data_IF_917349469824
#
_entry.id   IF_917349469824
#
_cell.length_a   1.000
_cell.length_b   1.000
_cell.length_c   1.000
_cell.angle_alpha   90.00
_cell.angle_beta   90.00
_cell.angle_gamma   90.00
#
_symmetry.space_group_name_H-M   'P 1'
#
loop_
_entity.id
_entity.type
_entity.pdbx_description
1 polymer ?
#
# COMPACT_ATOMS: atom_id res chain seq x y z
N UNK A 1 -80.33 -13.70 16.82
CA UNK A 1 -80.99 -14.13 15.85
C UNK A 1 -80.45 -15.32 14.63
N UNK A 2 -80.86 -16.15 14.85
CA UNK A 2 -82.23 -16.33 13.75
C UNK A 2 -82.35 -16.18 12.35
N UNK A 3 -82.43 -17.11 11.65
CA UNK A 3 -82.51 -18.13 10.94
C UNK A 3 -81.60 -18.59 9.55
N UNK A 4 -81.88 -19.52 9.18
CA UNK A 4 -82.15 -20.96 9.41
C UNK A 4 -81.34 -22.25 8.53
N UNK A 5 -82.38 -23.61 8.95
CA UNK A 5 -82.40 -24.64 8.09
C UNK A 5 -82.13 -24.47 6.54
N UNK A 6 -82.25 -25.39 5.55
CA UNK A 6 -82.05 -27.12 4.78
C UNK A 6 -81.94 -27.42 4.07
N UNK A 7 -81.90 -28.67 3.28
CA UNK A 7 -81.91 -29.47 3.56
C UNK A 7 -81.10 -30.76 2.50
N UNK A 8 -80.66 -32.14 2.87
CA UNK A 8 -81.84 -33.16 3.53
C UNK A 8 -81.06 -34.24 1.92
N UNK A 9 -80.20 -35.45 2.01
CA UNK A 9 -80.55 -36.66 1.04
C UNK A 9 -80.74 -36.93 -0.33
N UNK A 10 -80.51 -37.71 -0.74
CA UNK A 10 -79.28 -38.87 -1.00
C UNK A 10 -79.56 -39.68 -2.34
N UNK A 11 -78.25 -40.52 -2.63
CA UNK A 11 -77.90 -41.88 -3.50
C UNK A 11 -76.54 -42.12 -2.85
N UNK A 12 -76.80 -43.77 -2.36
CA UNK A 12 -76.06 -44.25 -2.56
C UNK A 12 -75.23 -45.10 -3.68
N UNK A 13 -74.23 -45.95 -3.67
CA UNK A 13 -72.79 -46.12 -3.08
C UNK A 13 -72.03 -46.91 -3.86
N UNK A 14 -70.56 -46.95 -3.74
CA UNK A 14 -69.70 -47.72 -4.36
C UNK A 14 -68.12 -47.36 -3.79
N UNK A 15 -67.71 -48.99 -3.30
CA UNK A 15 -66.53 -49.89 -3.43
C UNK A 15 -65.30 -49.03 -2.78
N UNK A 16 -64.97 -49.66 -1.52
CA UNK A 16 -63.27 -50.46 -1.33
C UNK A 16 -62.32 -49.96 -1.38
N UNK A 17 -61.94 -49.28 -0.09
CA UNK A 17 -60.22 -50.50 0.10
C UNK A 17 -58.80 -49.56 0.37
N UNK A 18 -58.53 -49.54 1.40
CA UNK A 18 -56.87 -49.60 1.51
C UNK A 18 -55.59 -48.00 1.31
N UNK A 19 -55.88 -48.15 2.82
CA UNK A 19 -54.25 -47.29 2.76
C UNK A 19 -52.92 -47.44 1.72
N UNK A 20 -52.25 -47.14 1.57
CA UNK A 20 -50.95 -46.86 2.12
C UNK A 20 -50.63 -45.48 2.43
N UNK A 21 -50.30 -44.94 3.86
CA UNK A 21 -48.97 -44.44 4.21
C UNK A 21 -47.79 -44.82 3.51
N UNK A 22 -46.44 -44.27 3.38
CA UNK A 22 -44.84 -44.25 3.86
C UNK A 22 -44.32 -45.24 2.33
N UNK A 23 -44.30 -43.94 1.45
CA UNK A 23 -43.91 -44.32 -0.11
C UNK A 23 -42.94 -43.16 -0.31
N UNK A 24 -43.45 -41.97 -0.56
CA UNK A 24 -43.77 -40.76 -1.28
C UNK A 24 -42.39 -39.91 -0.91
N UNK A 25 -41.68 -39.91 0.36
CA UNK A 25 -40.69 -39.56 1.08
C UNK A 25 -39.32 -39.64 0.39
N UNK A 26 -39.28 -40.51 -0.11
CA UNK A 26 -37.73 -41.16 0.07
C UNK A 26 -37.15 -40.96 -1.34
N UNK A 27 -38.58 -40.84 -2.46
CA UNK A 27 -38.04 -40.45 -4.39
C UNK A 27 -37.56 -39.06 -4.74
N UNK A 28 -37.73 -38.09 -3.76
CA UNK A 28 -37.61 -36.64 -4.06
C UNK A 28 -36.16 -36.96 -3.33
N UNK A 29 -35.43 -37.31 -2.34
CA UNK A 29 -34.11 -37.11 -1.80
C UNK A 29 -32.80 -37.88 -2.74
N UNK A 30 -33.05 -38.43 -3.38
CA UNK A 30 -32.51 -39.44 -3.89
C UNK A 30 -31.69 -38.58 -5.55
N UNK A 31 -32.56 -37.55 -6.38
CA UNK A 31 -32.68 -36.95 -7.12
C UNK A 31 -32.11 -35.46 -7.07
N UNK A 32 -32.31 -34.75 -5.89
CA UNK A 32 -31.83 -33.31 -5.70
C UNK A 32 -30.78 -33.50 -5.18
N UNK A 33 -29.70 -33.77 -4.39
CA UNK A 33 -28.34 -34.37 -4.40
C UNK A 33 -27.41 -34.69 -6.16
N UNK A 34 -27.92 -35.66 -6.82
CA UNK A 34 -26.98 -35.40 -7.90
C UNK A 34 -27.07 -34.46 -8.53
N UNK A 35 -28.25 -33.58 -8.92
CA UNK A 35 -28.67 -32.53 -9.88
C UNK A 35 -27.76 -31.09 -8.83
N UNK A 36 -28.12 -31.11 -7.68
CA UNK A 36 -27.16 -30.04 -6.91
C UNK A 36 -25.89 -30.11 -7.00
N UNK A 37 -25.42 -31.54 -6.80
CA UNK A 37 -23.87 -31.69 -7.67
C UNK A 37 -23.10 -31.22 -8.88
N UNK A 38 -24.02 -31.87 -9.73
CA UNK A 38 -23.73 -31.08 -11.11
C UNK A 38 -23.78 -29.62 -11.30
N UNK A 39 -24.94 -29.21 -10.93
CA UNK A 39 -25.01 -27.54 -11.07
C UNK A 39 -23.57 -26.86 -10.37
N UNK A 40 -23.10 -27.52 -9.21
CA UNK A 40 -22.04 -26.78 -8.52
C UNK A 40 -20.72 -27.11 -9.40
N UNK A 41 -20.56 -28.80 -10.13
CA UNK A 41 -19.94 -29.18 -11.01
C UNK A 41 -19.62 -28.16 -11.58
N UNK A 42 -21.04 -27.82 -12.91
CA UNK A 42 -21.32 -27.09 -13.83
C UNK A 42 -20.73 -25.46 -13.82
N UNK A 43 -21.11 -24.78 -12.14
CA UNK A 43 -20.45 -23.61 -11.98
C UNK A 43 -19.16 -23.34 -11.75
N UNK A 44 -18.10 -24.62 -11.19
CA UNK A 44 -16.77 -24.74 -11.20
C UNK A 44 -15.91 -24.96 -12.69
N UNK A 45 -16.79 -25.74 -13.40
CA UNK A 45 -16.01 -25.61 -14.80
C UNK A 45 -16.42 -24.47 -15.43
N UNK A 46 -17.59 -23.87 -15.37
CA UNK A 46 -17.67 -22.38 -16.23
C UNK A 46 -16.90 -21.24 -15.45
N UNK A 47 -16.44 -21.52 -14.14
CA UNK A 47 -15.84 -20.83 -13.48
C UNK A 47 -14.29 -20.87 -13.88
N UNK A 48 -13.80 -22.03 -13.88
CA UNK A 48 -12.27 -22.09 -14.55
C UNK A 48 -12.14 -22.35 -15.73
N UNK A 49 -13.10 -22.32 -16.56
CA UNK A 49 -13.63 -21.57 -18.78
C UNK A 49 -13.14 -20.18 -18.47
N UNK A 50 -14.11 -19.22 -17.48
CA UNK A 50 -14.04 -17.90 -17.56
C UNK A 50 -12.69 -17.12 -16.86
N UNK A 51 -11.98 -18.02 -15.99
CA UNK A 51 -11.49 -17.64 -15.32
C UNK A 51 -10.19 -18.52 -15.32
N UNK A 52 -9.34 -18.94 -15.60
CA UNK A 52 -8.13 -19.96 -16.15
C UNK A 52 -6.77 -19.33 -15.67
N UNK A 53 -6.88 -18.17 -15.17
CA UNK A 53 -6.01 -17.26 -14.03
C UNK A 53 -5.77 -17.55 -13.43
N UNK A 54 -6.90 -17.49 -12.24
CA UNK A 54 -7.02 -17.13 -10.71
C UNK A 54 -5.80 -17.75 -10.17
N UNK A 55 -6.27 -19.26 -10.07
CA UNK A 55 -4.53 -19.91 -9.82
C UNK A 55 -3.14 -19.46 -10.47
N UNK A 56 -2.91 -18.66 -11.26
CA UNK A 56 -1.73 -18.53 -11.95
C UNK A 56 -1.53 -17.06 -11.28
N UNK A 57 -2.75 -16.40 -10.51
CA UNK A 57 -2.65 -14.64 -9.86
C UNK A 57 -2.54 -15.20 -8.45
N UNK A 58 -2.72 -16.50 -7.95
CA UNK A 58 -2.28 -17.14 -6.75
C UNK A 58 -0.59 -17.16 -6.47
N UNK A 59 0.03 -17.52 -7.10
CA UNK A 59 1.08 -17.50 -7.46
C UNK A 59 2.26 -16.27 -7.78
N UNK A 60 1.39 -15.44 -8.83
CA UNK A 60 2.24 -13.88 -9.05
C UNK A 60 2.08 -12.87 -8.14
N UNK A 61 1.96 -13.21 -6.93
CA UNK A 61 2.23 -12.31 -5.88
C UNK A 61 3.25 -12.83 -4.98
N UNK A 62 4.40 -12.47 -4.90
CA UNK A 62 5.73 -13.06 -4.17
C UNK A 62 4.96 -12.60 -2.26
N UNK A 63 4.85 -12.70 -1.67
CA UNK A 63 4.44 -12.47 -0.44
C UNK A 63 5.57 -12.13 0.35
N UNK A 64 6.38 -10.71 0.37
CA UNK A 64 7.16 -10.83 1.00
C UNK A 64 7.10 -10.99 2.53
N UNK A 65 8.48 -12.11 3.04
CA UNK A 65 8.11 -11.93 4.96
C UNK A 65 7.88 -10.33 5.41
N UNK A 66 6.47 -10.98 6.63
CA UNK A 66 6.27 -9.31 6.87
C UNK A 66 7.29 -8.22 7.73
N UNK A 67 8.73 -8.87 7.86
CA UNK A 67 9.39 -8.25 8.60
C UNK A 67 10.84 -8.06 6.82
N UNK A 68 10.59 -8.05 6.14
CA UNK A 68 11.31 -7.86 4.95
C UNK A 68 11.43 -6.00 4.24
N UNK A 69 12.40 -5.95 5.18
CA UNK A 69 12.40 -4.12 4.77
C UNK A 69 13.35 -4.26 3.64
N UNK A 70 12.61 -3.79 2.46
CA UNK A 70 12.98 -3.44 1.27
C UNK A 70 14.12 -2.60 0.51
N UNK A 71 14.35 -1.62 1.61
CA UNK A 71 14.68 -0.32 1.65
C UNK A 71 16.42 -0.71 2.72
N UNK A 72 16.17 -1.61 2.84
CA UNK A 72 17.94 -1.77 3.59
C UNK A 72 18.71 -2.79 3.31
N UNK A 73 19.72 -2.81 2.76
CA UNK A 73 20.06 -3.81 1.70
C UNK A 73 21.23 -2.95 1.41
N UNK A 74 21.78 -3.76 0.08
CA UNK A 74 23.15 -2.94 -0.68
C UNK A 74 22.96 -3.00 -2.06
N UNK A 75 23.48 -2.07 -2.76
CA UNK A 75 24.54 -2.49 -3.94
C UNK A 75 25.34 -3.16 -4.39
N UNK A 76 24.48 -4.56 -5.05
CA UNK A 76 25.20 -5.37 -6.02
C UNK A 76 25.48 -5.54 -7.22
N UNK A 77 26.81 -5.55 -7.85
CA UNK A 77 26.97 -5.96 -9.18
C UNK A 77 26.24 -7.07 -9.83
N UNK A 78 25.44 -7.14 -11.23
CA UNK A 78 24.77 -8.32 -11.26
C UNK A 78 24.85 -8.49 -12.92
N UNK A 79 26.51 -9.18 -13.72
CA UNK A 79 26.94 -9.43 -14.50
C UNK A 79 26.73 -10.65 -15.28
N UNK A 80 24.69 -10.59 -15.23
CA UNK A 80 24.11 -11.75 -16.42
C UNK A 80 24.19 -11.08 -17.31
N UNK A 81 23.19 -11.64 -18.07
CA UNK A 81 23.11 -11.36 -19.49
C UNK A 81 21.75 -10.41 -19.45
N UNK A 82 21.40 -10.42 -18.37
CA UNK A 82 19.70 -9.88 -18.20
C UNK A 82 20.13 -8.62 -17.49
N UNK A 83 20.88 -7.86 -17.16
CA UNK A 83 21.75 -6.60 -16.79
C UNK A 83 22.26 -5.96 -17.71
N UNK A 84 21.85 -4.61 -18.21
CA UNK A 84 21.06 -3.93 -17.90
C UNK A 84 19.54 -4.29 -18.44
N UNK A 85 18.57 -3.85 -17.96
CA UNK A 85 17.27 -4.41 -17.95
C UNK A 85 16.71 -4.16 -19.40
N UNK A 86 17.08 -2.54 -19.96
CA UNK A 86 16.64 -2.37 -21.26
C UNK A 86 18.52 -1.52 -21.75
N UNK A 87 18.06 -1.04 -22.75
CA UNK A 87 19.37 -0.23 -23.02
C UNK A 87 18.42 1.05 -23.81
N UNK A 88 19.08 2.21 -23.09
CA UNK A 88 18.63 3.72 -22.81
C UNK A 88 18.36 4.41 -24.28
N UNK A 89 19.84 4.07 -25.42
CA UNK A 89 19.73 4.79 -26.56
C UNK A 89 19.03 3.85 -27.94
N UNK A 90 17.78 2.36 -27.43
CA UNK A 90 17.21 2.00 -28.28
C UNK A 90 15.75 1.76 -27.76
N UNK A 91 15.60 3.03 -26.40
CA UNK A 91 13.78 3.25 -26.33
C UNK A 91 13.34 4.72 -27.09
N UNK A 92 12.47 4.46 -27.28
CA UNK A 92 11.91 5.65 -27.83
C UNK A 92 11.14 6.76 -26.95
N UNK A 93 11.04 6.16 -25.76
CA UNK A 93 10.41 7.66 -24.61
C UNK A 93 11.50 7.43 -24.01
N UNK A 94 12.71 7.54 -23.89
CA UNK A 94 13.75 7.95 -22.90
C UNK A 94 14.36 9.46 -23.79
N UNK A 95 14.45 10.31 -22.51
CA UNK A 95 14.57 11.83 -22.72
C UNK A 95 16.15 11.83 -23.60
N UNK A 96 16.76 12.01 -24.71
CA UNK A 96 17.93 11.90 -25.14
C UNK A 96 18.87 12.80 -24.17
N UNK A 97 18.34 13.48 -23.72
CA UNK A 97 19.51 13.90 -21.91
C UNK A 97 19.66 12.90 -21.02
N UNK A 98 19.03 11.99 -20.80
CA UNK A 98 19.26 10.45 -20.29
C UNK A 98 19.96 9.15 -20.40
N UNK A 99 20.18 9.83 -21.82
CA UNK A 99 21.04 8.46 -22.47
C UNK A 99 22.34 8.97 -22.80
N UNK A 100 23.14 8.53 -21.65
CA UNK A 100 24.28 8.79 -21.23
C UNK A 100 25.76 8.32 -21.63
N UNK A 101 25.14 7.21 -22.50
CA UNK A 101 26.28 6.10 -23.28
C UNK A 101 26.24 7.32 -24.72
N UNK A 102 25.20 7.78 -25.24
CA UNK A 102 25.00 8.26 -26.85
C UNK A 102 25.46 9.69 -26.34
N UNK A 103 25.49 10.44 -24.92
CA UNK A 103 26.16 11.81 -24.72
C UNK A 103 27.39 11.41 -24.26
N UNK A 104 28.13 10.45 -24.89
CA UNK A 104 29.76 10.49 -24.58
C UNK A 104 30.27 9.66 -22.91
N UNK A 105 29.43 9.70 -22.39
CA UNK A 105 29.64 8.53 -21.15
C UNK A 105 30.58 7.04 -21.64
N UNK A 106 31.56 7.12 -21.29
CA UNK A 106 32.64 5.79 -21.65
C UNK A 106 32.43 4.53 -21.05
N UNK A 107 32.28 4.57 -19.19
CA UNK A 107 32.31 3.53 -18.70
C UNK A 107 30.48 2.84 -18.36
N UNK A 108 30.60 1.55 -18.52
CA UNK A 108 29.54 1.15 -18.61
C UNK A 108 29.25 0.45 -17.06
N UNK A 109 29.82 0.19 -16.44
CA UNK A 109 29.81 -0.62 -15.11
C UNK A 109 28.34 -0.15 -14.11
N UNK A 110 28.48 0.98 -14.13
CA UNK A 110 27.20 2.28 -13.64
C UNK A 110 25.25 1.37 -13.42
N UNK A 111 25.35 0.58 -14.94
CA UNK A 111 24.01 0.10 -15.95
C UNK A 111 23.80 -1.16 -15.08
N UNK A 112 25.16 -2.10 -14.80
CA UNK A 112 25.40 -3.36 -13.86
C UNK A 112 24.95 -3.27 -12.78
N UNK A 113 24.94 -2.68 -12.01
CA UNK A 113 24.35 -2.07 -10.12
C UNK A 113 23.05 -2.39 -10.07
N UNK A 114 22.50 -3.83 -9.09
CA UNK A 114 21.35 -3.71 -8.49
C UNK A 114 21.00 -3.48 -6.91
N UNK A 115 19.88 -3.16 -6.36
CA UNK A 115 20.14 -3.33 -5.04
C UNK A 115 19.75 -4.91 -4.80
N UNK A 116 20.23 -4.89 -3.54
CA UNK A 116 19.61 -6.61 -2.67
C UNK A 116 19.93 -6.01 -1.45
N UNK A 117 17.89 -6.05 -0.68
CA UNK A 117 18.25 -6.28 0.53
C UNK A 117 18.81 -7.24 1.63
N UNK A 118 19.11 -6.80 2.47
CA UNK A 118 19.80 -7.75 4.00
C UNK A 118 18.92 -9.14 3.95
N UNK A 119 17.81 -8.40 4.40
CA UNK A 119 16.59 -9.81 5.16
C UNK A 119 15.96 -10.38 3.94
N UNK A 120 15.81 -10.22 2.88
CA UNK A 120 14.83 -10.98 1.85
C UNK A 120 15.14 -11.07 0.64
N UNK A 121 14.93 -12.15 0.01
CA UNK A 121 14.96 -11.82 -1.76
C UNK A 121 14.15 -11.16 -2.09
N UNK A 122 14.25 -10.32 -3.35
CA UNK A 122 13.34 -9.72 -4.18
C UNK A 122 13.48 -10.16 -5.42
N UNK A 123 12.10 -11.28 -6.12
CA UNK A 123 12.37 -11.37 -7.50
C UNK A 123 13.12 -10.82 -8.17
N UNK A 124 14.29 -11.41 -9.43
CA UNK A 124 14.61 -10.75 -10.44
C UNK A 124 13.44 -9.63 -11.43
N UNK A 125 13.53 -8.54 -11.83
CA UNK A 125 12.82 -7.80 -12.71
C UNK A 125 12.48 -8.75 -14.31
N UNK A 126 11.16 -9.31 -14.65
CA UNK A 126 10.93 -9.24 -15.70
C UNK A 126 9.47 -9.16 -16.84
N UNK A 127 10.69 -8.83 -18.04
CA UNK A 127 9.09 -8.04 -18.23
C UNK A 127 7.66 -8.11 -18.64
N UNK A 128 7.96 -9.62 -19.21
CA UNK A 128 6.76 -10.30 -19.56
C UNK A 128 5.86 -10.80 -18.16
N UNK A 129 6.04 -10.67 -17.31
CA UNK A 129 5.70 -11.21 -16.32
C UNK A 129 5.00 -10.01 -15.72
N UNK A 130 5.49 -8.87 -15.95
CA UNK A 130 5.45 -7.58 -15.26
C UNK A 130 4.04 -6.98 -15.84
N UNK A 131 4.39 -6.86 -17.40
CA UNK A 131 3.26 -6.76 -18.78
C UNK A 131 2.63 -7.78 -18.25
N UNK A 132 2.31 -9.42 -18.05
CA UNK A 132 0.68 -10.03 -17.68
C UNK A 132 0.34 -9.77 -16.39
N UNK A 133 0.86 -9.46 -15.10
CA UNK A 133 0.48 -9.00 -13.91
C UNK A 133 -0.33 -7.24 -13.91
N UNK A 134 0.35 -6.32 -14.77
CA UNK A 134 -0.64 -5.09 -15.78
C UNK A 134 -1.20 -5.15 -16.19
N UNK A 135 -1.66 -6.28 -17.07
CA UNK A 135 -2.43 -6.76 -17.92
C UNK A 135 -4.12 -6.00 -18.01
N UNK A 136 -4.66 -5.03 -18.86
CA UNK A 136 -5.93 -4.48 -18.42
C UNK A 136 -5.51 -3.10 -17.13
N UNK A 137 -4.60 -2.84 -16.93
CA UNK A 137 -4.23 -1.58 -15.72
C UNK A 137 -3.99 -0.47 -16.25
N UNK A 138 -4.42 0.21 -15.44
CA UNK A 138 -4.08 2.17 -15.85
C UNK A 138 -2.88 2.32 -14.37
N UNK A 139 -1.32 2.13 -14.58
CA UNK A 139 -0.62 3.01 -13.88
C UNK A 139 -0.51 4.68 -14.22
N UNK A 140 -0.58 5.21 -12.84
CA UNK A 140 -0.37 6.48 -12.80
C UNK A 140 0.61 7.27 -12.31
N UNK A 141 1.45 8.02 -12.58
CA UNK A 141 3.07 8.40 -12.07
C UNK A 141 2.45 10.46 -11.79
N UNK A 142 2.84 10.70 -10.85
CA UNK A 142 2.22 12.04 -10.63
C UNK A 142 3.30 12.73 -9.57
N UNK A 143 3.85 13.94 -10.54
CA UNK A 143 4.90 14.55 -9.64
C UNK A 143 5.75 15.18 -10.16
N UNK A 144 7.13 15.85 -10.08
CA UNK A 144 7.74 16.49 -10.77
C UNK A 144 8.73 16.06 -11.87
N UNK A 145 10.28 16.63 -12.10
CA UNK A 145 10.77 15.64 -13.40
C UNK A 145 11.28 14.42 -12.75
N UNK A 146 11.39 13.85 -11.73
CA UNK A 146 11.99 12.78 -11.03
C UNK A 146 10.94 11.90 -11.08
N UNK A 147 9.55 12.40 -11.06
CA UNK A 147 8.47 11.28 -11.55
C UNK A 147 8.60 10.92 -12.67
N UNK A 148 8.75 11.84 -14.23
CA UNK A 148 8.84 11.97 -15.46
C UNK A 148 9.96 10.82 -15.92
N UNK A 149 11.21 10.96 -14.99
CA UNK A 149 12.46 10.26 -15.36
C UNK A 149 11.85 8.52 -14.57
N UNK A 150 11.07 8.08 -13.94
CA UNK A 150 10.82 7.02 -13.16
C UNK A 150 9.65 6.66 -13.98
N UNK A 151 8.59 7.02 -14.97
CA UNK A 151 7.93 6.92 -15.92
C UNK A 151 8.23 6.83 -17.34
N UNK A 152 9.65 7.08 -17.94
CA UNK A 152 10.27 7.29 -18.83
C UNK A 152 11.29 5.23 -18.85
N UNK A 153 11.52 5.37 -17.30
CA UNK A 153 12.58 3.90 -16.89
C UNK A 153 11.70 2.89 -17.03
N UNK A 154 10.20 2.93 -16.61
CA UNK A 154 9.04 1.90 -16.32
C UNK A 154 8.51 1.56 -17.48
N UNK A 155 8.47 2.77 -18.91
CA UNK A 155 7.85 2.21 -20.49
C UNK A 155 9.19 1.65 -20.86
N UNK A 156 10.39 1.72 -20.60
CA UNK A 156 11.27 1.16 -21.34
C UNK A 156 11.72 -0.28 -21.13
N UNK A 157 11.82 -0.74 -19.38
CA UNK A 157 11.77 -1.81 -19.12
C UNK A 157 10.63 -2.77 -19.37
N UNK A 158 9.22 -2.05 -19.19
CA UNK A 158 8.02 -2.84 -20.25
C UNK A 158 8.43 -3.05 -21.26
N UNK A 159 8.53 -2.11 -22.24
CA UNK A 159 8.84 -2.90 -23.72
C UNK A 159 9.87 -3.67 -23.92
N UNK A 160 10.54 -4.00 -23.20
CA UNK A 160 11.46 -5.40 -23.79
C UNK A 160 10.84 -6.54 -23.92
N UNK A 161 9.61 -6.62 -22.91
CA UNK A 161 8.79 -7.77 -23.08
C UNK A 161 7.82 -7.64 -24.12
N UNK A 162 7.66 -6.89 -24.84
CA UNK A 162 6.87 -6.76 -26.15
C UNK A 162 7.35 -6.99 -27.19
N UNK A 163 6.76 -7.80 -28.17
CA UNK A 163 7.29 -8.96 -29.14
C UNK A 163 7.25 -7.49 -30.54
N UNK A 164 5.56 -7.14 -30.63
CA UNK A 164 5.55 -6.31 -31.74
C UNK A 164 5.90 -4.44 -30.81
N UNK A 165 6.69 -4.15 -31.05
CA UNK A 165 7.36 -2.38 -30.27
C UNK A 165 6.60 -1.32 -30.97
N UNK A 166 6.02 -1.91 -32.15
CA UNK A 166 4.65 -0.39 -32.79
C UNK A 166 3.11 -0.85 -31.89
N UNK A 167 2.80 -1.65 -31.35
CA UNK A 167 1.78 -2.00 -30.03
C UNK A 167 2.23 -0.75 -29.18
N UNK A 168 3.42 -0.52 -28.84
CA UNK A 168 3.67 0.86 -28.13
C UNK A 168 3.90 2.46 -28.41
N UNK A 169 3.02 3.19 -27.99
CA UNK A 169 2.78 4.13 -28.58
C UNK A 169 2.41 5.70 -27.61
N UNK A 170 2.60 6.86 -27.85
CA UNK A 170 2.03 7.96 -26.50
C UNK A 170 1.05 8.19 -27.26
N UNK A 171 0.09 7.82 -26.29
CA UNK A 171 -1.65 8.41 -26.73
C UNK A 171 -2.15 9.26 -27.44
N UNK A 172 -1.34 10.63 -27.35
CA UNK A 172 -2.12 11.89 -27.72
C UNK A 172 -0.86 12.15 -29.22
N UNK A 173 0.18 11.43 -29.45
CA UNK A 173 1.02 12.19 -30.33
C UNK A 173 2.06 12.54 -29.87
N UNK A 174 2.27 13.20 -28.51
CA UNK A 174 2.94 13.99 -28.30
C UNK A 174 3.99 14.04 -27.63
N UNK A 175 4.90 15.34 -28.45
CA UNK A 175 6.58 15.25 -28.08
C UNK A 175 6.84 15.13 -26.78
N UNK A 176 7.67 14.58 -26.02
CA UNK A 176 8.20 14.69 -24.98
C UNK A 176 8.74 15.67 -24.12
N UNK A 177 8.40 16.85 -23.38
CA UNK A 177 9.37 17.47 -23.37
C UNK A 177 8.89 17.92 -21.97
N UNK A 178 9.79 19.20 -21.37
CA UNK A 178 9.83 19.41 -19.64
C UNK A 178 8.97 19.84 -18.89
N UNK A 179 8.24 20.30 -19.80
CA UNK A 179 7.25 21.18 -19.06
C UNK A 179 5.64 20.98 -19.18
N UNK A 180 5.47 19.56 -20.11
CA UNK A 180 4.08 18.73 -20.81
C UNK A 180 3.45 18.84 -19.51
N UNK A 181 2.32 18.48 -19.15
CA UNK A 181 1.30 18.52 -18.22
C UNK A 181 0.84 16.75 -18.15
N UNK A 182 0.55 16.22 -19.35
CA UNK A 182 0.59 15.13 -19.22
C UNK A 182 1.22 14.09 -20.22
N UNK A 183 1.49 12.63 -19.93
CA UNK A 183 2.41 11.97 -21.35
C UNK A 183 1.59 10.59 -20.92
N UNK A 184 1.06 9.79 -21.46
CA UNK A 184 0.40 8.87 -21.84
C UNK A 184 0.53 7.59 -22.71
N UNK A 185 1.64 6.79 -22.10
CA UNK A 185 2.05 5.28 -23.21
C UNK A 185 0.90 4.19 -22.89
N UNK A 186 0.69 3.52 -24.33
CA UNK A 186 -0.51 2.33 -24.16
C UNK A 186 0.33 1.21 -24.84
N UNK A 187 0.65 0.62 -24.09
CA UNK A 187 0.72 -0.88 -24.78
C UNK A 187 0.06 -1.88 -25.02
N UNK A 188 -0.99 -1.70 -26.19
CA UNK A 188 -2.20 -2.45 -27.02
C UNK A 188 -2.45 -3.53 -26.74
N UNK A 189 -1.51 -4.10 -27.51
CA UNK A 189 -1.28 -6.16 -27.16
C UNK A 189 -1.50 -6.25 -25.49
N UNK A 190 -1.48 -5.39 -24.51
CA UNK A 190 -1.03 -6.07 -23.10
C UNK A 190 -2.50 -5.16 -21.96
N UNK A 191 -3.19 -4.22 -23.27
CA UNK A 191 -4.66 -3.57 -22.44
C UNK A 191 -3.69 -2.48 -21.11
N UNK A 192 -2.41 -2.05 -21.33
CA UNK A 192 -2.14 -1.62 -20.35
C UNK A 192 -1.81 0.45 -20.51
N UNK A 193 -2.01 1.42 -20.16
CA UNK A 193 -1.48 2.72 -20.19
C UNK A 193 -0.59 2.84 -18.65
N UNK A 194 0.13 3.03 -19.19
CA UNK A 194 1.23 4.15 -17.98
C UNK A 194 0.78 5.84 -18.58
N UNK A 195 0.95 5.99 -17.71
CA UNK A 195 0.67 8.09 -17.62
C UNK A 195 0.95 8.86 -16.17
N UNK A 196 2.06 9.58 -16.99
CA UNK A 196 2.34 10.76 -16.44
C UNK A 196 1.61 12.25 -16.10
N UNK A 197 1.27 12.50 -15.02
CA UNK A 197 1.07 13.87 -15.09
C UNK A 197 1.89 14.92 -13.81
N UNK A 198 2.75 15.67 -15.10
CA UNK A 198 3.04 16.98 -13.95
C UNK A 198 2.34 17.82 -13.00
N UNK A 199 2.72 17.24 -11.92
CA UNK A 199 2.10 18.05 -10.50
C UNK A 199 3.10 17.79 -9.33
N UNK A 200 4.00 19.61 -10.45
CA UNK A 200 5.18 19.37 -9.39
C UNK A 200 5.31 19.61 -7.55
N UNK A 201 4.20 20.14 -6.97
CA UNK A 201 3.44 20.90 -5.35
C UNK A 201 3.04 19.61 -5.43
N UNK A 202 1.93 18.80 -5.85
CA UNK A 202 0.74 18.27 -5.84
C UNK A 202 -0.21 18.76 -5.68
N UNK A 203 0.10 19.93 -5.03
CA UNK A 203 -0.69 21.20 -4.96
C UNK A 203 -1.18 22.16 -6.41
N UNK A 204 -2.40 23.09 -5.97
CA UNK A 204 -2.55 23.92 -7.35
C UNK A 204 -1.35 25.08 -7.46
N UNK A 205 -1.19 25.40 -8.40
CA UNK A 205 -0.33 26.84 -8.41
C UNK A 205 -1.05 28.18 -9.30
N UNK A 206 -1.51 28.84 -8.17
CA UNK A 206 -2.21 30.30 -9.18
C UNK A 206 -1.31 31.42 -9.54
N UNK A 207 -1.88 31.44 -10.53
CA UNK A 207 -1.25 33.01 -11.31
C UNK A 207 -1.79 34.33 -10.70
N UNK A 208 -3.11 34.14 -10.41
CA UNK A 208 -3.49 35.43 -9.98
C UNK A 208 -3.46 35.57 -8.20
N UNK A 209 -2.43 36.32 -8.37
CA UNK A 209 -2.29 36.50 -6.55
C UNK A 209 -3.20 37.18 -5.84
N UNK A 210 -3.31 36.97 -4.64
CA UNK A 210 -4.19 37.87 -3.86
C UNK A 210 -4.20 39.28 -3.78
N UNK A 211 -5.25 40.20 -3.87
CA UNK A 211 -5.04 41.45 -3.75
C UNK A 211 -4.60 42.41 -2.22
N UNK A 212 -3.26 43.36 -2.91
CA UNK A 212 -2.24 43.76 -2.36
C UNK A 212 -1.15 42.80 -1.94
N UNK A 213 -1.00 42.20 -3.13
CA UNK A 213 0.20 41.04 -3.01
C UNK A 213 1.35 41.99 -3.59
N UNK A 214 2.82 42.29 -2.82
CA UNK A 214 3.98 42.49 -3.62
C UNK A 214 4.01 42.51 -4.69
N UNK A 215 4.60 43.35 -5.70
CA UNK A 215 4.91 43.39 -6.81
C UNK A 215 6.49 42.57 -7.34
N UNK A 216 6.83 41.56 -6.07
CA UNK A 216 7.38 40.63 -6.09
C UNK A 216 7.14 39.21 -6.10
N UNK A 217 6.04 39.28 -5.99
CA UNK A 217 5.06 37.80 -6.09
C UNK A 217 4.36 37.66 -7.36
N UNK A 218 4.96 36.21 -8.45
CA UNK A 218 4.22 36.80 -9.34
C UNK A 218 3.80 35.14 -9.55
N UNK A 219 3.24 33.95 -8.49
CA UNK A 219 2.44 32.97 -8.36
C UNK A 219 2.07 32.58 -6.99
N UNK A 220 1.13 31.33 -6.62
CA UNK A 220 1.33 31.19 -5.17
C UNK A 220 0.95 29.44 -5.58
N UNK A 221 1.20 29.18 -4.54
CA UNK A 221 1.46 27.93 -4.12
C UNK A 221 0.11 27.32 -3.02
N UNK A 222 -1.29 27.15 -3.49
CA UNK A 222 -2.24 26.76 -3.00
C UNK A 222 -2.40 26.03 -1.50
N UNK A 223 -1.93 25.83 -0.56
CA UNK A 223 -1.72 24.87 0.45
C UNK A 223 -2.86 23.63 0.65
N UNK A 224 -4.07 24.65 0.69
CA UNK A 224 -5.82 24.33 0.80
C UNK A 224 -6.72 23.78 -0.30
N UNK A 225 -5.53 23.56 -1.61
CA UNK A 225 -5.98 22.66 -2.65
C UNK A 225 -4.81 22.14 -3.34
N UNK A 226 -5.39 20.82 -3.73
CA UNK A 226 -4.93 19.54 -4.60
C UNK A 226 -4.99 19.97 -5.83
N UNK A 227 -4.33 20.09 -6.94
CA UNK A 227 -3.92 20.49 -8.32
C UNK A 227 -5.13 20.35 -9.22
N UNK A 228 -5.14 20.75 -9.88
CA UNK A 228 -6.60 21.13 -10.59
C UNK A 228 -6.31 20.29 -11.97
N UNK A 229 -5.99 19.44 -11.90
CA UNK A 229 -5.48 18.01 -12.89
C UNK A 229 -5.78 16.71 -11.68
N UNK A 230 -6.26 17.12 -10.46
CA UNK A 230 -6.29 15.68 -9.74
C UNK A 230 -7.16 14.69 -9.71
N UNK A 231 -8.38 15.48 -10.46
CA UNK A 231 -9.51 14.17 -11.03
C UNK A 231 -8.85 13.17 -11.87
N UNK A 232 -7.72 13.88 -12.57
CA UNK A 232 -7.24 12.33 -13.61
C UNK A 232 -6.52 11.12 -13.30
N UNK A 233 -6.53 10.86 -11.89
CA UNK A 233 -5.50 10.48 -11.18
C UNK A 233 -6.46 9.23 -10.77
N UNK A 234 -7.36 9.41 -10.32
CA UNK A 234 -8.64 8.88 -9.33
C UNK A 234 -8.63 7.43 -10.04
N UNK A 235 -9.34 7.54 -10.94
CA UNK A 235 -9.68 6.28 -12.08
C UNK A 235 -8.18 5.96 -12.14
N UNK A 236 -7.34 5.09 -11.74
CA UNK A 236 -5.95 3.92 -11.62
C UNK A 236 -6.16 2.92 -10.92
N UNK A 237 -4.88 1.88 -11.24
CA UNK A 237 -4.98 1.01 -10.34
C UNK A 237 -3.39 0.70 -9.81
N UNK A 238 -3.33 1.82 -9.97
CA UNK A 238 -1.68 2.21 -9.08
C UNK A 238 -1.11 3.57 -9.65
N UNK A 239 -0.77 4.31 -8.44
CA UNK A 239 -0.64 5.35 -8.57
C UNK A 239 0.66 5.40 -7.49
N UNK A 240 1.69 6.27 -8.22
CA UNK A 240 2.78 6.77 -7.80
C UNK A 240 2.88 8.01 -8.02
N UNK A 241 2.84 8.50 -6.59
CA UNK A 241 3.06 10.22 -5.94
C UNK A 241 4.74 10.70 -5.31
N UNK A 242 4.96 11.77 -6.44
CA UNK A 242 6.31 12.63 -5.60
C UNK A 242 6.07 13.88 -5.62
N UNK A 243 7.05 14.68 -4.15
CA UNK A 243 7.05 15.74 -4.26
C UNK A 243 8.39 16.42 -3.58
N UNK A 244 9.17 17.18 -3.98
CA UNK A 244 10.50 17.31 -3.29
C UNK A 244 11.56 18.47 -3.93
N UNK A 245 11.67 18.17 -4.98
CA UNK A 245 13.15 18.83 -5.49
C UNK A 245 13.02 20.16 -5.80
N UNK A 246 11.72 20.53 -5.57
CA UNK A 246 11.51 21.60 -6.21
C UNK A 246 11.15 22.88 -4.81
N UNK A 247 11.01 22.01 -3.71
CA UNK A 247 10.81 22.42 -2.49
C UNK A 247 11.96 23.03 -1.64
N UNK A 248 12.34 24.10 -2.30
CA UNK A 248 13.48 25.07 -1.73
C UNK A 248 13.37 26.05 -1.97
N UNK A 249 13.73 26.88 -0.59
CA UNK A 249 13.68 29.05 -0.61
C UNK A 249 14.73 29.40 -1.83
N UNK A 250 15.27 29.01 -2.66
CA UNK A 250 15.74 29.70 -3.83
C UNK A 250 15.04 29.16 -5.11
N UNK A 251 14.53 27.76 -5.23
CA UNK A 251 13.52 27.13 -6.48
C UNK A 251 12.20 28.69 -6.43
N UNK A 252 11.48 28.19 -5.07
CA UNK A 252 10.32 28.89 -4.55
C UNK A 252 10.46 30.59 -4.58
N UNK A 253 10.61 31.02 -3.54
CA UNK A 253 11.29 32.36 -3.34
C UNK A 253 11.43 33.57 -4.49
N UNK A 254 12.89 33.02 -5.16
CA UNK A 254 13.96 33.72 -5.38
C UNK A 254 13.87 33.45 -7.13
N UNK A 255 13.68 31.73 -7.95
CA UNK A 255 13.60 32.31 -8.83
C UNK A 255 12.26 32.23 -9.33
N UNK A 256 11.04 31.39 -9.16
CA UNK A 256 10.14 31.64 -9.58
C UNK A 256 9.36 32.74 -8.83
N UNK A 257 9.53 33.15 -8.15
CA UNK A 257 8.95 34.45 -7.66
C UNK A 257 7.37 33.78 -6.43
N UNK A 258 7.20 32.61 -5.93
CA UNK A 258 6.16 32.00 -6.14
C UNK A 258 5.94 31.35 -4.36
N UNK A 259 4.88 32.30 -3.44
CA UNK A 259 4.68 32.38 -2.15
C UNK A 259 3.96 31.57 -2.11
N UNK A 260 3.30 30.60 -0.56
CA UNK A 260 2.70 30.01 -0.26
C UNK A 260 0.86 31.21 -0.13
N UNK A 261 -0.30 30.31 -0.19
CA UNK A 261 -1.57 30.86 -0.23
C UNK A 261 -2.22 30.21 0.49
N UNK A 262 -3.30 30.86 1.54
CA UNK A 262 -4.42 29.65 2.28
C UNK A 262 -5.48 30.69 2.13
N UNK A 263 -7.03 30.12 1.70
CA UNK A 263 -7.83 30.76 1.53
C UNK A 263 -7.45 32.13 0.01
N UNK A 264 -7.98 33.33 0.84
CA UNK A 264 -7.79 34.35 -0.25
C UNK A 264 -5.83 35.76 0.92
N UNK A 265 -5.43 34.43 1.77
CA UNK A 265 -4.14 34.95 2.55
C UNK A 265 -2.86 34.89 1.87
N UNK A 266 -2.15 35.53 2.04
CA UNK A 266 -1.12 35.15 1.13
C UNK A 266 0.38 35.22 2.05
N UNK A 267 0.94 34.14 2.29
CA UNK A 267 1.91 33.75 3.60
C UNK A 267 3.17 33.78 3.58
N UNK A 268 3.47 35.25 3.29
CA UNK A 268 4.84 35.65 3.01
C UNK A 268 6.04 35.28 4.00
N UNK A 269 5.58 34.98 5.20
CA UNK A 269 6.65 34.76 6.67
C UNK A 269 6.50 32.75 6.54
N UNK A 270 5.93 32.50 5.83
CA UNK A 270 5.77 30.63 6.07
C UNK A 270 6.89 30.07 5.44
N UNK A 271 7.99 28.97 6.33
CA UNK A 271 8.64 28.47 5.98
C UNK A 271 8.48 27.18 4.62
N UNK A 272 9.39 27.14 4.18
CA UNK A 272 9.20 25.83 2.94
C UNK A 272 8.94 25.09 3.64
N UNK A 273 9.51 24.57 5.05
CA UNK A 273 8.98 23.28 5.90
C UNK A 273 7.86 23.33 5.90
N UNK A 274 7.28 24.05 6.60
CA UNK A 274 6.12 24.47 7.21
C UNK A 274 4.46 24.12 6.03
N UNK A 275 5.41 25.05 4.69
CA UNK A 275 4.27 24.68 3.98
C UNK A 275 4.18 23.38 3.19
N UNK A 276 5.51 22.65 3.05
CA UNK A 276 5.77 21.47 2.61
C UNK A 276 4.86 20.33 3.58
N UNK A 277 4.68 20.53 5.03
CA UNK A 277 3.65 19.77 5.48
C UNK A 277 2.59 19.96 5.50
N UNK A 278 1.69 21.17 5.13
CA UNK A 278 0.38 21.46 4.94
C UNK A 278 0.23 21.05 4.01
N UNK A 279 0.77 21.28 3.25
CA UNK A 279 0.71 20.61 1.49
C UNK A 279 0.48 19.30 1.29
N UNK A 280 1.36 18.43 1.92
CA UNK A 280 1.71 16.81 2.34
C UNK A 280 -0.19 16.58 3.17
N UNK A 281 -0.41 17.09 4.08
CA UNK A 281 -1.67 16.79 4.74
C UNK A 281 -2.77 17.40 3.90
N UNK A 282 -2.84 18.20 3.33
CA UNK A 282 -3.78 18.46 2.48
C UNK A 282 -3.49 17.27 0.88
N UNK A 283 -2.76 16.75 0.34
CA UNK A 283 -2.68 16.08 -0.15
C UNK A 283 -3.03 14.58 0.10
N UNK A 284 -3.25 13.93 1.46
CA UNK A 284 -3.32 12.95 1.92
C UNK A 284 -5.21 12.96 2.39
N UNK A 285 -5.71 14.21 2.85
CA UNK A 285 -6.64 14.54 2.97
C UNK A 285 -7.89 14.43 1.67
N UNK A 286 -6.98 14.70 0.84
CA UNK A 286 -7.64 14.61 -0.43
C UNK A 286 -7.83 13.00 -1.35
N UNK A 287 -6.63 12.11 -0.77
CA UNK A 287 -6.31 10.94 -1.17
C UNK A 287 -6.88 10.22 -0.25
N UNK A 288 -7.00 10.19 0.73
CA UNK A 288 -8.26 9.36 1.72
C UNK A 288 -9.63 9.53 1.46
N UNK A 289 -10.12 10.69 0.91
CA UNK A 289 -11.18 10.98 0.49
C UNK A 289 -11.68 11.13 -1.42
N UNK A 290 -10.60 10.13 -2.09
CA UNK A 290 -10.86 10.40 -3.20
C UNK A 290 -10.67 9.19 -4.19
N UNK A 291 -9.73 8.37 -3.58
CA UNK A 291 -8.82 7.19 -3.97
C UNK A 291 -9.02 5.92 -3.23
N UNK A 292 -9.99 4.97 -4.31
CA UNK A 292 -10.62 3.57 -3.66
C UNK A 292 -9.49 2.79 -3.10
N UNK A 293 -9.38 2.23 -2.02
CA UNK A 293 -8.04 1.84 -1.91
C UNK A 293 -8.27 0.19 -1.91
N UNK A 294 -9.70 0.09 -2.51
CA UNK A 294 -9.68 -1.87 -3.00
C UNK A 294 -9.42 -2.03 -4.43
N UNK A 295 -8.86 -0.85 -5.11
CA UNK A 295 -8.54 -0.59 -6.39
C UNK A 295 -7.47 -0.77 -6.54
N UNK A 296 -6.83 1.01 -5.90
CA UNK A 296 -6.08 1.61 -6.40
C UNK A 296 -4.50 1.02 -5.09
N UNK A 297 -3.28 0.92 -5.54
CA UNK A 297 -2.49 0.68 -5.32
C UNK A 297 -1.58 1.88 -4.98
N UNK A 298 -1.58 2.81 -3.99
CA UNK A 298 -1.19 3.64 -3.40
C UNK A 298 0.60 4.00 -3.16
N UNK A 299 1.81 4.88 -3.54
CA UNK A 299 2.69 4.59 -3.39
C UNK A 299 3.41 6.23 -3.51
N UNK A 300 4.13 6.41 -2.37
CA UNK A 300 4.78 7.71 -2.30
C UNK A 300 6.42 7.33 -2.42
N UNK A 301 6.92 7.86 -3.36
CA UNK A 301 8.10 8.20 -3.55
C UNK A 301 8.71 9.02 -2.57
N UNK A 302 9.92 8.45 -1.92
CA UNK A 302 10.93 9.72 -0.78
C UNK A 302 11.41 10.72 -1.46
N UNK A 303 11.81 11.25 -1.44
CA UNK A 303 12.95 12.92 -1.22
C UNK A 303 14.25 12.08 -1.70
N UNK A 304 14.77 12.20 -3.19
CA UNK A 304 15.72 12.16 -3.87
C UNK A 304 16.95 12.93 -3.45
N UNK A 305 18.23 12.06 -3.19
CA UNK A 305 19.44 12.32 -3.18
C UNK A 305 20.13 13.26 -3.99
N UNK A 306 21.02 14.40 -4.15
CA UNK A 306 21.54 15.18 -5.19
C UNK A 306 22.97 15.10 -5.03
N UNK A 307 24.22 15.17 -5.69
CA UNK A 307 25.69 14.90 -5.47
C UNK A 307 26.46 15.59 -6.57
N UNK A 308 26.27 17.33 -5.62
CA UNK A 308 26.85 18.04 -6.48
C UNK A 308 28.00 18.42 -5.15
N UNK A 309 29.63 18.56 -6.19
CA UNK A 309 30.69 19.49 -5.37
C UNK A 309 30.27 21.11 -5.95
N UNK A 310 29.70 21.89 -5.51
CA UNK A 310 29.67 23.07 -6.05
C UNK A 310 28.28 23.06 -6.61
N UNK A 311 28.55 25.09 -7.00
CA UNK A 311 27.34 25.02 -7.97
C UNK A 311 26.87 24.58 -9.28
N UNK A 312 28.35 24.00 -9.95
CA UNK A 312 28.03 23.65 -11.40
C UNK A 312 28.78 22.60 -11.68
N UNK A 313 29.32 21.95 -10.82
CA UNK A 313 30.42 20.11 -10.88
C UNK A 313 29.51 19.37 -10.03
N UNK A 314 28.67 18.18 -10.84
CA UNK A 314 28.75 17.15 -10.43
C UNK A 314 29.29 15.72 -10.17
N UNK A 315 29.10 15.23 -9.11
CA UNK A 315 30.41 13.96 -9.12
C UNK A 315 30.10 12.97 -10.11
N UNK A 316 31.13 12.98 -11.20
CA UNK A 316 31.25 11.37 -12.30
C UNK A 316 31.64 10.42 -11.42
N UNK A 317 31.15 10.05 -10.53
CA UNK A 317 31.14 8.91 -9.62
C UNK A 317 30.73 7.28 -10.93
N UNK A 318 32.08 6.74 -10.82
CA UNK A 318 31.87 5.32 -11.98
C UNK A 318 31.02 4.10 -11.05
N UNK A 319 31.21 4.34 -9.68
CA UNK A 319 30.83 3.18 -8.53
C UNK A 319 30.21 3.74 -7.89
N UNK A 320 29.10 2.94 -6.97
CA UNK A 320 28.49 3.59 -5.56
C UNK A 320 29.07 3.33 -4.52
N UNK A 321 28.97 4.30 -3.16
CA UNK A 321 29.49 3.84 -2.49
C UNK A 321 29.65 2.14 -1.62
N UNK A 322 30.80 1.75 -1.37
CA UNK A 322 31.24 0.26 -1.14
C UNK A 322 30.37 0.10 0.29
N UNK A 323 29.79 0.65 0.92
CA UNK A 323 28.86 0.74 2.64
C UNK A 323 27.85 1.31 2.30
N UNK A 324 26.77 1.03 2.74
CA UNK A 324 25.40 2.15 2.63
C UNK A 324 25.09 2.68 4.29
N UNK A 325 25.27 3.80 4.53
CA UNK A 325 25.06 4.58 5.45
C UNK A 325 23.91 4.96 6.47
N UNK A 326 22.94 3.69 5.94
CA UNK A 326 22.00 3.57 6.15
C UNK A 326 20.65 4.84 5.31
N UNK A 327 19.72 5.52 5.66
CA UNK A 327 18.75 6.19 4.79
C UNK A 327 19.01 7.85 5.24
N UNK A 328 18.99 8.74 3.76
CA UNK A 328 19.71 10.11 4.18
C UNK A 328 18.78 10.70 4.85
N UNK A 329 18.99 11.05 6.20
CA UNK A 329 18.25 12.10 7.56
C UNK A 329 17.47 13.48 6.07
N UNK A 330 16.49 13.33 5.89
CA UNK A 330 15.80 14.59 5.16
C UNK A 330 14.49 14.83 5.68
N UNK A 331 14.80 16.39 6.82
CA UNK A 331 13.00 16.57 6.90
C UNK A 331 11.90 16.35 6.01
N UNK A 332 11.61 16.66 5.24
CA UNK A 332 11.02 16.37 4.48
C UNK A 332 10.33 14.95 3.82
N UNK A 333 11.76 14.33 3.64
CA UNK A 333 11.54 13.07 3.77
C UNK A 333 10.70 12.04 5.14
N UNK A 334 11.17 12.60 6.24
CA UNK A 334 10.43 12.35 7.94
C UNK A 334 9.01 12.75 7.63
N UNK A 335 8.52 13.87 7.21
CA UNK A 335 7.42 14.48 7.14
C UNK A 335 6.68 13.44 6.15
N UNK A 336 6.83 13.18 5.19
CA UNK A 336 6.45 12.16 4.13
C UNK A 336 5.94 10.69 4.96
N UNK A 337 6.96 10.57 5.50
CA UNK A 337 6.64 9.16 6.35
C UNK A 337 5.64 9.31 7.27
N UNK A 338 5.72 10.16 8.23
CA UNK A 338 4.68 10.89 9.29
C UNK A 338 3.68 11.26 9.18
N UNK A 339 3.30 11.80 7.72
CA UNK A 339 1.94 12.07 6.96
C UNK A 339 1.46 10.54 6.72
N UNK A 340 2.03 9.82 6.09
CA UNK A 340 1.65 8.23 5.13
C UNK A 340 1.33 7.59 6.48
N UNK A 341 1.44 7.45 7.59
CA UNK A 341 2.02 6.69 9.10
C UNK A 341 0.40 7.20 9.57
N UNK A 342 0.36 8.26 9.52
CA UNK A 342 -0.85 8.93 10.19
C UNK A 342 -2.16 8.80 9.31
N UNK A 343 -1.82 9.28 7.88
CA UNK A 343 -3.25 9.05 7.23
C UNK A 343 -3.57 8.61 5.96
N UNK A 344 -2.51 7.83 5.22
CA UNK A 344 -2.30 6.71 4.54
C UNK A 344 -2.00 5.43 5.21
N UNK A 345 -2.19 5.35 6.06
CA UNK A 345 -2.16 3.99 7.39
C UNK A 345 -3.38 2.93 6.15
N UNK A 346 -2.74 1.74 5.74
CA UNK A 346 -3.22 0.91 5.04
C UNK A 346 -4.49 0.27 6.38
N UNK A 347 -5.99 1.20 6.33
CA UNK A 347 -6.68 0.11 7.35
C UNK A 347 -6.86 -1.07 7.33
N UNK A 348 -6.52 -1.48 8.56
CA UNK A 348 -6.55 -2.98 8.52
C UNK A 348 -8.09 -3.66 8.60
N UNK A 349 -8.32 -4.18 7.80
CA UNK A 349 -9.35 -4.24 7.14
C UNK A 349 -10.89 -4.24 8.04
N UNK A 350 -12.13 -4.56 7.40
CA UNK A 350 -13.16 -4.33 7.72
C UNK A 350 -13.11 -5.80 8.53
N UNK A 351 -13.92 -5.48 9.85
CA UNK A 351 -13.66 -6.53 11.15
C UNK A 351 -12.56 -6.17 12.29
N UNK A 352 -11.32 -5.88 11.50
CA UNK A 352 -10.14 -5.61 12.80
C UNK A 352 -10.98 -5.40 14.25
N UNK A 353 -10.39 -6.62 15.06
CA UNK A 353 -10.61 -6.44 16.57
C UNK A 353 -9.14 -5.95 17.46
N UNK A 354 -9.59 -4.99 18.06
CA UNK A 354 -8.49 -4.33 18.63
C UNK A 354 -8.90 -5.04 20.45
N UNK A 355 -7.62 -5.46 21.19
CA UNK A 355 -8.34 -6.11 22.50
C UNK A 355 -7.01 -5.55 23.48
N UNK A 356 -7.94 -4.81 24.45
CA UNK A 356 -7.15 -3.88 25.31
C UNK A 356 -7.09 -5.07 26.60
N UNK A 357 -5.47 -5.79 26.63
CA UNK A 357 -5.18 -6.38 27.92
C UNK A 357 -4.27 -5.43 29.00
N UNK A 358 -4.44 -4.16 28.81
CA UNK A 358 -3.16 -3.72 29.97
C UNK A 358 -4.28 -2.87 30.60
N UNK A 359 -4.07 -3.00 32.08
CA UNK A 359 -4.88 -2.41 33.14
C UNK A 359 -4.82 -0.88 33.21
N UNK A 360 -5.64 0.32 32.95
CA UNK A 360 -5.32 1.72 32.96
C UNK A 360 -4.87 1.87 34.52
N UNK A 361 -4.82 3.07 34.59
CA UNK A 361 -4.80 3.82 36.17
C UNK A 361 -6.03 4.13 35.98
N UNK A 362 -6.72 4.60 37.31
CA UNK A 362 -8.57 4.99 37.72
C UNK A 362 -8.65 6.34 36.83
N UNK A 363 -7.53 7.13 36.79
CA UNK A 363 -8.08 8.43 36.07
C UNK A 363 -8.12 8.60 34.02
N UNK A 364 -7.41 7.08 33.75
CA UNK A 364 -7.10 7.18 32.34
C UNK A 364 -8.46 7.21 31.45
N UNK A 365 -8.19 7.84 30.73
CA UNK A 365 -9.21 7.53 29.39
C UNK A 365 -9.26 7.40 27.85
N UNK A 366 -9.54 6.20 27.68
CA UNK A 366 -9.54 6.26 26.38
C UNK A 366 -10.42 6.49 25.22
N UNK A 367 -9.16 7.23 24.43
CA UNK A 367 -10.18 7.80 23.43
C UNK A 367 -9.73 7.42 22.03
N UNK A 368 -10.84 7.85 21.28
CA UNK A 368 -11.45 7.17 19.53
C UNK A 368 -11.74 8.53 18.43
N UNK A 369 -11.45 8.18 17.63
CA UNK A 369 -11.94 8.50 16.36
C UNK A 369 -13.13 7.62 16.34
N UNK A 370 -14.76 8.69 16.07
CA UNK A 370 -15.77 8.26 16.07
C UNK A 370 -15.78 7.01 14.76
N UNK A 371 -15.18 7.51 13.57
CA UNK A 371 -14.65 6.59 12.21
C UNK A 371 -14.29 5.06 12.15
N UNK A 372 -13.43 5.01 13.90
CA UNK A 372 -12.91 4.12 13.33
C UNK A 372 -14.52 3.07 14.04
N UNK A 373 -15.09 2.96 14.82
CA UNK A 373 -16.10 2.32 14.80
C UNK A 373 -16.89 2.42 13.62
N UNK A 374 -17.40 3.64 13.17
CA UNK A 374 -18.29 3.37 11.71
C UNK A 374 -17.52 2.39 10.53
N UNK A 375 -16.33 2.45 10.70
CA UNK A 375 -15.37 1.28 9.47
C UNK A 375 -15.28 -0.52 10.02
N UNK A 376 -16.18 -0.62 10.93
CA UNK A 376 -16.56 -1.78 11.42
C UNK A 376 -15.45 -2.76 12.44
N UNK A 377 -14.74 -1.57 12.95
CA UNK A 377 -13.21 -2.24 13.81
C UNK A 377 -13.97 -2.24 15.27
N UNK A 378 -14.03 -3.48 15.69
CA UNK A 378 -14.48 -4.07 17.19
C UNK A 378 -12.88 -3.68 18.24
N UNK A 379 -13.86 -2.50 19.08
CA UNK A 379 -12.81 -2.86 20.78
C UNK A 379 -13.55 -3.51 21.24
N UNK A 380 -12.42 -4.58 22.26
CA UNK A 380 -12.80 -5.43 23.36
C UNK A 380 -11.54 -5.48 24.34
N UNK A 381 -12.18 -5.57 25.34
CA UNK A 381 -11.20 -6.02 26.89
C UNK A 381 -10.90 -7.08 26.81
N UNK A 382 -9.99 -7.74 27.41
CA UNK A 382 -9.95 -8.94 28.00
C UNK A 382 -9.49 -9.49 29.39
N UNK A 383 -10.02 -9.90 30.49
CA UNK A 383 -10.09 -9.68 32.14
C UNK A 383 -8.60 -11.65 31.76
N UNK A 384 -7.84 -11.13 32.27
CA UNK A 384 -7.49 -13.02 32.28
C UNK A 384 -7.32 -13.64 30.89
N UNK A 385 -7.06 -12.91 29.82
CA UNK A 385 -7.35 -14.44 28.71
C UNK A 385 -8.85 -14.44 28.12
N UNK A 386 -9.60 -14.02 29.29
CA UNK A 386 -10.84 -14.69 29.06
C UNK A 386 -10.94 -16.00 29.73
N UNK A 387 -10.25 -16.73 30.10
CA UNK A 387 -9.89 -18.12 30.58
C UNK A 387 -10.84 -17.94 32.01
N UNK A 388 -11.56 -19.30 31.85
CA UNK A 388 -12.66 -19.88 33.14
C UNK A 388 -11.43 -20.06 34.46
N UNK A 389 -10.57 -19.81 35.31
CA UNK A 389 -9.60 -20.23 36.14
C UNK A 389 -9.72 -21.72 36.48
N UNK A 390 -11.04 -21.86 36.55
CA UNK A 390 -11.19 -23.40 36.89
C UNK A 390 -11.64 -25.24 36.17
N UNK A 391 -11.49 -24.07 35.22
CA UNK A 391 -11.65 -25.55 34.03
C UNK A 391 -10.51 -25.27 33.31
N UNK A 392 -10.71 -24.04 32.58
CA UNK A 392 -9.04 -24.20 31.21
C UNK A 392 -7.67 -24.09 31.56
N UNK A 393 -7.55 -23.80 33.11
CA UNK A 393 -6.09 -23.66 33.74
C UNK A 393 -5.07 -25.49 33.71
N UNK A 394 -6.34 -26.18 34.27
CA UNK A 394 -5.56 -27.35 33.99
C UNK A 394 -5.15 -28.07 32.62
N UNK A 395 -5.82 -26.91 31.74
CA UNK A 395 -6.10 -27.81 30.21
C UNK A 395 -4.45 -27.15 29.62
N UNK A 396 -4.04 -25.91 30.32
CA UNK A 396 -3.00 -24.86 29.77
C UNK A 396 -1.60 -25.58 30.83
N UNK A 397 -1.92 -25.82 32.12
CA UNK A 397 -0.96 -27.08 32.57
C UNK A 397 -0.64 -28.25 31.57
N UNK A 398 -1.55 -28.85 31.14
CA UNK A 398 -1.50 -29.78 30.06
C UNK A 398 -0.63 -29.85 28.89
N UNK A 399 -0.90 -29.11 27.86
CA UNK A 399 -0.51 -27.94 26.97
C UNK A 399 1.13 -27.88 27.56
N UNK A 400 1.00 -26.92 27.89
CA UNK A 400 2.95 -26.81 28.93
C UNK A 400 3.53 -28.31 28.96
N UNK A 401 2.83 -29.15 29.83
CA UNK A 401 4.08 -30.60 29.92
C UNK A 401 3.97 -31.08 28.98
N UNK A 402 3.16 -31.30 27.34
CA UNK A 402 3.59 -31.15 26.37
C UNK A 402 3.75 -30.51 25.70
N UNK A 403 4.96 -29.82 25.99
CA UNK A 403 5.70 -28.60 25.42
C UNK A 403 4.89 -28.03 24.28
N UNK A 404 3.68 -27.78 24.27
CA UNK A 404 2.92 -27.36 23.76
C UNK A 404 2.82 -25.72 23.46
N UNK A 405 3.54 -25.29 24.86
CA UNK A 405 3.80 -23.90 25.51
C UNK A 405 5.09 -23.99 25.66
N UNK A 406 5.81 -22.97 25.95
CA UNK A 406 7.17 -22.12 25.94
C UNK A 406 6.91 -21.29 27.14
N UNK A 407 6.70 -21.64 28.50
CA UNK A 407 6.55 -20.74 29.88
C UNK A 407 7.97 -20.85 30.13
N UNK A 408 9.11 -21.33 29.65
CA UNK A 408 10.48 -21.63 30.63
C UNK A 408 11.42 -20.12 30.26
N UNK A 409 10.62 -19.43 28.60
CA UNK A 409 11.67 -18.36 28.42
C UNK A 409 11.07 -17.44 28.86
N UNK A 410 10.11 -17.14 29.54
CA UNK A 410 9.27 -16.09 30.44
C UNK A 410 10.09 -15.93 31.81
N UNK A 411 10.83 -16.59 32.46
CA UNK A 411 11.24 -16.96 34.04
C UNK A 411 12.71 -16.58 33.46
N UNK A 412 12.98 -14.99 33.70
CA UNK A 412 14.26 -14.58 33.58
C UNK A 412 15.06 -14.74 34.91
N UNK A 413 14.58 -14.62 36.15
CA UNK A 413 15.35 -15.10 37.14
C UNK A 413 14.58 -16.31 37.93
N UNK A 414 15.24 -16.62 39.34
CA UNK A 414 14.62 -17.17 40.61
C UNK A 414 15.01 -16.71 41.44
N UNK A 415 14.39 -16.56 42.43
CA UNK A 415 15.14 -16.17 44.18
C UNK A 415 14.42 -16.61 45.35
N UNK A 416 15.21 -17.10 46.17
CA UNK A 416 14.21 -17.39 47.13
C UNK A 416 13.45 -16.84 47.90
N UNK A 417 12.59 -17.12 48.77
CA UNK A 417 11.57 -16.01 49.74
C UNK A 417 12.69 -14.68 50.48
N UNK A 418 13.30 -15.25 51.11
CA UNK A 418 14.11 -14.38 51.75
C UNK A 418 15.07 -13.37 50.97
N UNK A 419 15.43 -13.47 49.59
CA UNK A 419 15.66 -12.76 48.53
C UNK A 419 14.35 -11.70 48.10
N UNK A 420 13.20 -11.54 48.40
CA UNK A 420 11.44 -10.99 48.16
C UNK A 420 12.07 -10.05 47.49
N UNK A 421 12.68 -8.78 47.90
CA UNK A 421 13.08 -7.53 47.79
C UNK A 421 13.51 -7.19 46.44
N UNK A 422 14.63 -7.96 46.03
CA UNK A 422 15.27 -8.06 45.08
C UNK A 422 14.64 -8.25 43.78
N UNK A 423 13.60 -9.35 44.08
CA UNK A 423 12.72 -9.49 42.98
C UNK A 423 11.88 -8.10 42.34
N UNK A 424 11.57 -7.30 43.91
CA UNK A 424 10.83 -6.42 43.66
C UNK A 424 12.25 -5.10 42.80
N UNK A 425 13.19 -4.79 42.62
CA UNK A 425 14.59 -4.59 42.53
C UNK A 425 14.20 -4.35 41.03
N UNK A 426 14.53 -6.09 40.67
CA UNK A 426 14.46 -6.47 39.07
C UNK A 426 13.38 -5.98 38.56
N UNK A 427 12.10 -5.55 38.97
CA UNK A 427 11.07 -5.41 38.17
C UNK A 427 11.00 -3.98 37.91
N UNK A 428 11.65 -3.36 38.76
CA UNK A 428 11.34 -1.43 39.06
C UNK A 428 12.61 -1.42 37.95
N UNK A 429 13.91 -2.07 37.95
CA UNK A 429 14.59 -1.68 37.06
C UNK A 429 14.02 -2.05 35.20
N UNK A 430 13.03 -2.70 35.67
CA UNK A 430 12.66 -3.26 33.75
C UNK A 430 13.69 -4.57 33.45
N UNK A 431 14.48 -5.48 34.80
CA UNK A 431 15.42 -6.28 34.02
C UNK A 431 14.78 -7.56 34.27
N UNK A 432 13.40 -7.90 34.38
CA UNK A 432 12.75 -8.92 34.72
C UNK A 432 11.50 -9.27 33.59
N UNK A 433 11.38 -10.67 33.44
CA UNK A 433 10.23 -10.73 32.23
C UNK A 433 9.26 -11.62 33.68
N UNK A 434 9.63 -12.30 34.25
CA UNK A 434 8.84 -12.83 35.25
C UNK A 434 10.26 -13.57 36.28
N UNK A 435 9.95 -12.81 37.21
CA UNK A 435 10.88 -13.65 38.76
C UNK A 435 10.48 -15.15 39.15
N UNK A 436 10.68 -16.01 39.48
CA UNK A 436 10.12 -17.05 40.27
C UNK A 436 10.66 -17.14 41.87
N UNK A 437 9.63 -16.79 43.00
CA UNK A 437 10.29 -17.07 44.01
C UNK A 437 10.04 -18.46 44.62
N UNK A 438 10.82 -18.62 45.08
CA UNK A 438 11.53 -19.91 45.40
C UNK A 438 10.90 -20.18 47.00
N UNK A 439 9.64 -20.85 47.57
CA UNK A 439 9.72 -21.14 48.91
C UNK A 439 10.55 -21.63 49.36
N UNK A 440 11.54 -21.96 50.37
CA UNK A 440 12.52 -22.57 51.57
C UNK A 440 11.51 -23.55 52.10
N UNK A 441 11.61 -24.87 52.20
CA UNK A 441 11.02 -25.95 52.66
C UNK A 441 11.85 -26.49 54.15
#
# INVERSE_FOLDING_TARGET
MVMNKQSSYSTLPSFNNAKPRTILHCFNQVWILPCFLTFLIAIASTYTLLFPNIHKLLHLTPTLPPDCNVFDGQWVEDNSSTYPIYNSTHCPFAERGFSCLENGRKDTAYINWRWKPKQCHIPRFEAGKALEMLRGKRVVIVGDSLSRTQWESWVCMLMEGVENKESVYEINGSNITKTIRHLGVRFRDHNISVDFYRSVFLMKKDYKVPAGAPNNVRMTVRLDEVDDIRDQWVDSDVLVFNTGGWWTENRLFNEMRCFFQIGDSLEMGMSVIDGYKMALNTWADWAEANINPNRTAVFFRTIESTHWRGPNQCDVSREPLKETKGREKSEKSDIIIEVLRKKMKRVPGEGEVAVLVGVPNKDDSFKTHPMNLLNEKTLKGTFFGNYKTRSDIPNVVEQYLKKELELEKFITHSVPFSEINKAFDYMLQGQSIRCVIRMEH
#
